data_IF_101432478949
#
_entry.id   IF_101432478949
#
_cell.length_a   1.000
_cell.length_b   1.000
_cell.length_c   1.000
_cell.angle_alpha   90.00
_cell.angle_beta   90.00
_cell.angle_gamma   90.00
#
_symmetry.space_group_name_H-M   'P 1'
#
loop_
_entity.id
_entity.type
_entity.pdbx_description
1 polymer ?
#
# COMPACT_ATOMS: atom_id res chain seq x y z
N UNK A 1 -36.07 -78.33 61.14
CA UNK A 1 -34.88 -77.08 61.10
C UNK A 1 -34.87 -76.04 60.16
N UNK A 2 -35.33 -75.01 59.53
CA UNK A 2 -35.56 -74.35 58.92
C UNK A 2 -34.55 -73.47 58.37
N UNK A 3 -33.31 -73.47 57.10
CA UNK A 3 -32.62 -72.33 57.18
C UNK A 3 -33.07 -71.76 56.12
N UNK A 4 -33.45 -70.14 56.56
CA UNK A 4 -33.62 -69.19 55.56
C UNK A 4 -32.23 -68.47 54.98
N UNK A 5 -32.20 -68.93 53.64
CA UNK A 5 -30.92 -68.18 53.20
C UNK A 5 -31.39 -66.68 52.24
N UNK A 6 -31.22 -65.25 53.31
CA UNK A 6 -31.55 -64.05 52.35
C UNK A 6 -31.06 -63.81 50.95
N UNK A 7 -30.88 -63.76 50.07
CA UNK A 7 -30.21 -63.47 49.02
C UNK A 7 -30.65 -62.04 49.00
N UNK A 8 -29.28 -61.17 49.70
CA UNK A 8 -29.35 -59.44 49.24
C UNK A 8 -28.97 -58.90 47.97
N UNK A 9 -29.97 -58.18 47.03
CA UNK A 9 -29.78 -57.95 45.65
C UNK A 9 -29.38 -56.93 45.72
N UNK A 10 -27.71 -56.72 45.12
CA UNK A 10 -26.79 -54.89 45.35
C UNK A 10 -27.38 -54.67 43.27
N UNK A 11 -28.57 -53.58 44.03
CA UNK A 11 -28.18 -52.51 43.13
C UNK A 11 -27.50 -51.85 42.50
N UNK A 12 -26.43 -52.15 41.65
CA UNK A 12 -25.33 -51.09 41.22
C UNK A 12 -26.37 -49.95 40.40
N UNK A 13 -25.91 -48.86 40.75
CA UNK A 13 -26.82 -47.94 40.02
C UNK A 13 -25.39 -46.49 39.28
N UNK A 14 -25.17 -47.23 37.97
CA UNK A 14 -24.16 -47.16 37.26
C UNK A 14 -24.62 -46.06 36.65
N UNK A 15 -23.93 -44.55 37.28
CA UNK A 15 -24.26 -43.01 37.21
C UNK A 15 -23.34 -43.06 35.59
N UNK A 16 -24.07 -42.64 34.32
CA UNK A 16 -23.61 -42.58 33.18
C UNK A 16 -23.41 -41.28 33.47
N UNK A 17 -21.85 -40.57 33.77
CA UNK A 17 -22.07 -39.19 33.69
C UNK A 17 -21.41 -38.81 31.77
N UNK A 18 -22.81 -38.31 31.05
CA UNK A 18 -22.59 -37.62 29.64
C UNK A 18 -21.52 -36.43 30.27
N UNK A 19 -20.36 -36.54 30.16
CA UNK A 19 -19.15 -35.40 30.05
C UNK A 19 -20.27 -34.35 29.13
N UNK A 20 -20.93 -33.68 28.58
CA UNK A 20 -21.11 -32.82 27.06
C UNK A 20 -19.83 -31.47 27.37
N UNK A 21 -18.91 -31.82 27.03
CA UNK A 21 -18.15 -31.07 26.15
C UNK A 21 -18.82 -29.58 25.35
N UNK A 22 -18.80 -28.53 26.13
CA UNK A 22 -19.14 -28.06 25.63
C UNK A 22 -18.41 -27.31 24.14
N UNK A 23 -19.12 -27.73 22.87
CA UNK A 23 -18.05 -27.41 21.88
C UNK A 23 -18.24 -25.52 21.75
N UNK A 24 -17.40 -25.34 22.59
CA UNK A 24 -16.90 -23.89 22.15
C UNK A 24 -16.86 -23.70 19.88
N UNK A 25 -17.70 -23.73 19.21
CA UNK A 25 -18.33 -22.92 18.03
C UNK A 25 -17.52 -21.84 18.17
N UNK A 26 -15.87 -21.93 17.39
CA UNK A 26 -15.10 -21.12 17.39
C UNK A 26 -15.69 -20.24 16.31
N UNK A 27 -16.18 -18.85 16.62
CA UNK A 27 -16.76 -17.99 15.75
C UNK A 27 -15.90 -17.89 14.52
N UNK A 28 -15.94 -18.17 13.12
CA UNK A 28 -15.38 -17.97 12.18
C UNK A 28 -14.80 -16.26 12.24
N UNK A 29 -13.03 -16.13 12.23
CA UNK A 29 -12.48 -14.71 12.50
C UNK A 29 -12.65 -14.38 11.28
N UNK A 30 -13.47 -13.18 10.89
CA UNK A 30 -13.38 -12.69 9.85
C UNK A 30 -12.03 -12.18 9.14
N UNK A 31 -11.86 -12.68 7.75
CA UNK A 31 -10.59 -12.76 7.05
C UNK A 31 -10.25 -10.93 7.29
N UNK A 32 -8.85 -10.83 7.38
CA UNK A 32 -8.63 -9.41 7.21
C UNK A 32 -9.02 -9.23 5.78
N UNK A 33 -10.00 -8.01 5.84
CA UNK A 33 -10.14 -7.67 4.56
C UNK A 33 -9.43 -6.34 3.78
N UNK A 34 -7.70 -6.69 3.58
CA UNK A 34 -6.97 -6.23 2.82
C UNK A 34 -7.51 -5.74 1.47
N UNK A 35 -7.98 -4.41 0.96
CA UNK A 35 -8.39 -4.22 -0.36
C UNK A 35 -7.39 -3.25 -0.99
N UNK A 36 -7.19 -3.24 -1.89
CA UNK A 36 -6.85 -2.38 -3.06
C UNK A 36 -7.52 -1.47 -4.09
N UNK A 37 -7.48 -0.50 -3.89
CA UNK A 37 -8.32 0.38 -4.59
C UNK A 37 -7.25 0.78 -5.61
N UNK A 38 -7.56 1.16 -6.80
CA UNK A 38 -6.71 1.29 -7.92
C UNK A 38 -7.60 2.35 -8.72
N UNK A 39 -7.25 3.66 -9.15
CA UNK A 39 -7.47 4.51 -9.82
C UNK A 39 -6.90 4.69 -10.95
N UNK A 40 -7.32 4.89 -12.18
CA UNK A 40 -6.85 4.85 -13.28
C UNK A 40 -7.24 5.62 -14.29
N UNK A 41 -7.11 6.63 -14.76
CA UNK A 41 -7.46 7.68 -16.29
C UNK A 41 -8.40 8.48 -15.42
N UNK A 42 -9.38 8.79 -15.97
CA UNK A 42 -10.14 9.92 -15.72
C UNK A 42 -10.71 9.45 -13.84
N UNK A 43 -11.06 7.65 -13.42
CA UNK A 43 -11.51 7.53 -12.21
C UNK A 43 -10.72 8.01 -10.86
N UNK A 44 -9.33 8.58 -11.61
CA UNK A 44 -8.21 9.61 -10.64
C UNK A 44 -9.23 10.94 -9.93
N UNK A 45 -10.29 11.27 -10.62
CA UNK A 45 -11.04 12.82 -10.69
C UNK A 45 -12.28 12.12 -10.41
N UNK A 46 -13.01 11.24 -10.38
CA UNK A 46 -14.10 10.73 -10.34
C UNK A 46 -14.78 11.41 -8.49
N UNK A 47 -15.54 12.74 -8.22
CA UNK A 47 -15.89 13.03 -7.42
C UNK A 47 -14.49 13.51 -6.70
N UNK A 48 -13.85 13.68 -7.46
CA UNK A 48 -12.23 14.36 -6.61
C UNK A 48 -12.89 16.07 -6.59
N UNK A 49 -11.37 16.74 -6.22
CA UNK A 49 -11.50 18.42 -5.83
C UNK A 49 -10.09 18.32 -6.68
N UNK A 50 -10.24 18.75 -8.00
CA UNK A 50 -9.27 18.69 -8.94
C UNK A 50 -8.99 20.49 -9.16
N UNK A 51 -7.29 21.44 -8.86
CA UNK A 51 -7.31 22.17 -9.25
C UNK A 51 -5.83 22.47 -9.89
N UNK A 52 -6.36 22.80 -10.68
CA UNK A 52 -5.07 23.59 -12.31
C UNK A 52 -4.21 22.28 -12.88
N UNK A 53 -5.11 20.97 -13.01
CA UNK A 53 -4.86 19.61 -13.69
C UNK A 53 -5.99 20.00 -14.85
N UNK A 54 -5.30 19.22 -16.14
CA UNK A 54 -6.04 18.53 -17.17
C UNK A 54 -5.90 17.57 -17.24
N UNK A 55 -6.92 16.78 -18.19
CA UNK A 55 -6.54 15.36 -18.60
C UNK A 55 -6.32 15.15 -20.11
N UNK A 56 -5.14 14.50 -20.22
CA UNK A 56 -4.14 14.76 -21.11
C UNK A 56 -4.93 13.51 -22.17
N UNK A 57 -5.98 13.38 -22.92
CA UNK A 57 -6.50 12.54 -23.51
C UNK A 57 -5.45 11.61 -24.51
N UNK A 58 -5.09 12.39 -25.15
CA UNK A 58 -3.86 11.44 -25.78
C UNK A 58 -2.61 10.32 -25.07
N UNK A 59 -2.49 10.94 -23.81
CA UNK A 59 -1.20 10.84 -22.83
C UNK A 59 -2.39 9.70 -21.82
N UNK A 60 -3.50 9.83 -21.78
CA UNK A 60 -4.34 9.04 -21.03
C UNK A 60 -4.21 9.44 -19.56
N UNK A 61 -4.19 10.92 -19.18
CA UNK A 61 -3.13 10.78 -17.42
C UNK A 61 -3.82 12.39 -17.35
N UNK A 62 -3.25 12.91 -16.37
CA UNK A 62 -3.66 14.10 -16.03
C UNK A 62 -2.19 15.04 -15.59
N UNK A 63 -2.16 16.18 -16.27
CA UNK A 63 -1.00 17.05 -15.98
C UNK A 63 -1.38 18.42 -15.80
N UNK A 64 -0.02 18.97 -15.14
CA UNK A 64 -0.61 20.77 -15.27
C UNK A 64 -1.46 21.43 -16.74
N UNK A 65 -2.21 22.48 -15.93
CA UNK A 65 -3.03 23.14 -16.91
C UNK A 65 -2.10 24.24 -16.96
N UNK A 66 -2.18 24.49 -18.56
CA UNK A 66 -1.70 25.32 -19.58
C UNK A 66 -1.23 26.77 -18.94
N UNK A 67 -0.83 27.88 -18.48
CA UNK A 67 -0.43 29.26 -18.06
C UNK A 67 -0.86 29.76 -18.85
N UNK A 68 -2.12 30.84 -18.79
CA UNK A 68 -2.23 32.09 -19.94
C UNK A 68 -0.75 32.81 -20.01
N UNK A 69 0.22 33.08 -19.04
CA UNK A 69 1.63 33.85 -19.52
C UNK A 69 2.46 32.51 -20.34
N UNK A 70 2.27 31.42 -20.66
CA UNK A 70 3.14 30.26 -21.20
C UNK A 70 3.73 29.18 -20.66
N UNK A 71 3.64 28.46 -21.23
CA UNK A 71 3.63 27.17 -20.86
C UNK A 71 2.62 26.24 -19.58
N UNK A 72 2.98 25.90 -18.67
CA UNK A 72 2.34 25.02 -17.78
C UNK A 72 2.20 26.18 -16.68
N UNK A 73 1.24 25.67 -15.43
CA UNK A 73 0.94 26.26 -14.08
C UNK A 73 2.34 25.66 -13.28
N UNK A 74 2.65 26.13 -12.16
CA UNK A 74 3.54 25.50 -11.42
C UNK A 74 3.44 24.85 -10.45
N UNK A 75 1.50 24.54 -10.02
CA UNK A 75 1.20 23.40 -9.19
C UNK A 75 0.09 23.03 -9.89
N UNK A 76 -0.64 22.17 -9.11
CA UNK A 76 -1.99 21.59 -9.72
C UNK A 76 -2.29 19.97 -8.74
N UNK A 77 -3.09 19.81 -8.41
CA UNK A 77 -3.72 18.97 -7.29
C UNK A 77 -4.86 18.11 -7.54
N UNK A 78 -5.07 16.93 -7.15
CA UNK A 78 -5.95 16.52 -6.77
C UNK A 78 -6.41 15.26 -5.57
N UNK A 79 -7.77 16.00 -4.94
CA UNK A 79 -7.53 15.48 -3.61
C UNK A 79 -9.06 14.61 -4.31
N UNK A 80 -9.01 13.36 -3.76
CA UNK A 80 -9.92 11.75 -3.66
C UNK A 80 -10.70 12.01 -3.12
N UNK A 81 -12.19 11.86 -3.76
CA UNK A 81 -13.30 11.71 -2.60
C UNK A 81 -12.64 10.69 -1.22
N UNK A 82 -13.71 10.39 -0.75
CA UNK A 82 -13.66 9.44 0.49
C UNK A 82 -13.48 7.89 0.25
N UNK A 83 -12.62 7.44 0.50
CA UNK A 83 -12.14 5.87 0.06
C UNK A 83 -12.73 4.96 1.50
N UNK A 84 -13.79 4.44 0.99
CA UNK A 84 -14.35 3.32 2.51
C UNK A 84 -14.38 2.21 2.15
N UNK A 85 -13.84 1.88 3.97
CA UNK A 85 -13.19 0.84 3.89
C UNK A 85 -14.23 -0.11 5.02
N UNK A 86 -14.77 -1.13 5.39
CA UNK A 86 -15.93 -1.75 6.01
C UNK A 86 -14.70 -1.84 7.27
N UNK A 87 -14.05 -3.15 7.27
CA UNK A 87 -13.34 -3.76 8.20
C UNK A 87 -12.32 -2.98 9.11
N UNK A 88 -12.15 -1.52 8.30
CA UNK A 88 -11.45 -0.20 9.17
C UNK A 88 -10.41 -0.61 8.43
N UNK A 89 -9.35 0.51 8.27
CA UNK A 89 -7.56 -0.04 7.95
C UNK A 89 -7.04 0.19 8.72
N UNK A 90 -5.75 0.08 9.46
CA UNK A 90 -4.69 0.17 10.55
C UNK A 90 -3.64 -0.11 9.55
N UNK A 91 -3.30 0.25 7.94
CA UNK A 91 -1.96 0.03 7.54
C UNK A 91 -2.22 0.22 6.23
N UNK A 92 -1.81 1.59 5.33
CA UNK A 92 -2.55 1.49 4.12
C UNK A 92 -0.58 1.96 3.16
N UNK A 93 -0.33 1.37 2.18
CA UNK A 93 0.59 1.92 0.91
C UNK A 93 0.29 1.98 0.04
N UNK A 94 0.25 3.59 -0.42
CA UNK A 94 -0.25 3.73 -1.52
C UNK A 94 0.92 3.58 -2.77
N UNK A 95 0.42 3.60 -3.90
CA UNK A 95 1.30 3.56 -5.45
C UNK A 95 0.63 4.49 -6.07
N UNK A 96 1.53 4.28 -7.35
CA UNK A 96 1.37 6.14 -8.31
C UNK A 96 2.41 5.42 -9.63
N UNK A 97 1.38 5.64 -10.69
CA UNK A 97 2.14 5.54 -11.88
C UNK A 97 2.28 7.51 -12.41
N UNK A 98 3.57 7.97 -12.57
CA UNK A 98 4.15 9.28 -12.54
C UNK A 98 5.24 9.19 -13.38
N UNK A 99 5.53 9.71 -14.72
CA UNK A 99 6.39 10.37 -15.46
C UNK A 99 6.61 11.76 -15.32
N UNK A 100 7.82 11.69 -14.36
CA UNK A 100 8.30 12.89 -14.04
C UNK A 100 9.67 13.60 -14.95
N UNK A 101 9.32 14.12 -15.75
CA UNK A 101 10.16 15.30 -16.94
C UNK A 101 11.15 16.15 -16.18
N UNK A 102 12.47 16.22 -15.98
CA UNK A 102 12.90 17.17 -15.34
C UNK A 102 12.55 17.95 -15.37
N UNK A 103 13.08 19.00 -13.70
CA UNK A 103 12.22 20.34 -13.14
C UNK A 103 10.92 19.84 -12.69
N UNK A 104 10.78 18.61 -12.93
CA UNK A 104 9.08 17.57 -12.18
C UNK A 104 9.19 17.31 -11.11
N UNK A 105 8.10 17.46 -10.37
CA UNK A 105 7.86 15.70 -9.03
C UNK A 105 6.13 16.19 -8.86
N UNK A 106 6.03 14.81 -8.14
CA UNK A 106 4.72 14.71 -7.41
C UNK A 106 4.77 14.13 -6.04
N UNK A 107 4.27 15.02 -5.26
CA UNK A 107 3.67 15.08 -4.02
C UNK A 107 2.70 13.91 -3.23
N UNK A 108 2.70 13.03 -2.59
CA UNK A 108 1.52 11.89 -2.32
C UNK A 108 1.28 12.14 -1.05
N UNK A 109 0.00 12.36 -0.43
CA UNK A 109 -0.41 13.06 0.81
C UNK A 109 -1.50 12.04 0.66
N UNK A 110 -1.47 10.92 2.34
CA UNK A 110 -2.97 10.87 2.68
C UNK A 110 -3.27 11.21 3.69
N UNK A 111 -4.60 11.21 4.07
CA UNK A 111 -5.36 11.47 4.88
C UNK A 111 -6.54 10.45 5.73
N UNK A 112 -6.88 10.21 7.15
CA UNK A 112 -7.82 9.50 7.16
C UNK A 112 -8.74 9.54 8.43
N UNK A 113 -9.93 8.77 8.26
CA UNK A 113 -11.11 9.32 10.01
C UNK A 113 -11.32 7.86 10.18
N UNK A 114 -11.70 7.92 11.66
CA UNK A 114 -12.27 6.86 11.91
C UNK A 114 -13.80 6.61 11.33
N UNK A 115 -14.49 7.32 11.28
CA UNK A 115 -15.80 7.09 10.58
C UNK A 115 -16.33 8.81 9.70
N UNK A 116 -17.80 8.53 9.31
CA UNK A 116 -18.09 9.91 8.88
C UNK A 116 -18.27 11.19 9.60
N UNK A 117 -18.67 10.86 10.71
CA UNK A 117 -18.96 11.82 11.86
C UNK A 117 -17.27 12.43 12.82
N UNK A 118 -16.57 11.49 11.93
CA UNK A 118 -14.79 12.12 12.63
C UNK A 118 -14.08 13.16 12.03
N UNK A 119 -13.56 14.35 12.76
CA UNK A 119 -12.67 14.96 11.79
C UNK A 119 -11.65 14.41 10.88
N UNK A 120 -11.30 14.72 9.66
CA UNK A 120 -10.32 14.13 8.82
C UNK A 120 -8.97 15.10 10.09
N UNK A 121 -7.96 13.31 9.90
CA UNK A 121 -6.87 13.64 10.24
C UNK A 121 -5.79 15.00 9.61
N UNK A 122 -4.63 14.91 9.99
CA UNK A 122 -3.63 16.03 9.30
C UNK A 122 -3.41 15.39 8.28
N UNK A 123 -2.87 15.89 6.85
CA UNK A 123 -1.92 15.14 5.67
C UNK A 123 -0.93 14.77 6.00
N UNK A 124 -0.88 13.03 5.78
CA UNK A 124 0.82 12.53 5.94
C UNK A 124 1.44 12.39 4.53
N UNK A 125 2.27 13.14 4.37
CA UNK A 125 3.15 12.82 2.91
C UNK A 125 4.09 11.65 3.08
N UNK A 126 3.43 10.83 2.28
CA UNK A 126 4.07 9.84 2.16
C UNK A 126 5.57 9.73 1.11
N UNK A 127 5.23 10.42 0.10
CA UNK A 127 6.23 10.48 -0.68
C UNK A 127 6.50 11.49 -1.98
N UNK A 128 7.95 12.12 -2.00
CA UNK A 128 7.83 12.79 -3.51
C UNK A 128 8.55 11.72 -4.32
N UNK A 129 8.11 12.24 -5.35
CA UNK A 129 8.50 11.20 -6.53
C UNK A 129 8.92 12.44 -7.57
N UNK A 130 9.82 11.81 -8.48
CA UNK A 130 10.23 13.03 -9.73
C UNK A 130 11.87 13.33 -10.07
N UNK A 131 12.32 14.39 -10.24
CA UNK A 131 13.33 14.95 -10.43
C UNK A 131 14.24 15.33 -9.17
N UNK A 132 15.24 14.33 -9.12
CA UNK A 132 15.81 14.32 -7.70
C UNK A 132 16.88 15.92 -7.45
N UNK A 133 16.90 17.13 -8.94
CA UNK A 133 17.79 18.15 -8.54
C UNK A 133 16.52 19.15 -8.09
N UNK A 134 15.27 18.98 -7.76
CA UNK A 134 14.23 19.68 -7.26
C UNK A 134 14.52 19.69 -6.21
N UNK A 135 14.50 20.94 -5.03
CA UNK A 135 15.00 20.95 -3.86
C UNK A 135 14.05 20.52 -2.86
N UNK A 136 12.40 20.58 -3.19
CA UNK A 136 11.19 20.00 -2.75
C UNK A 136 11.36 18.62 -2.11
N UNK A 137 11.68 17.93 -3.56
CA UNK A 137 12.37 16.80 -3.76
C UNK A 137 13.22 15.81 -2.18
N UNK A 138 14.14 16.84 -2.13
CA UNK A 138 15.36 16.35 -1.54
C UNK A 138 14.89 16.84 0.32
N UNK A 139 13.95 18.28 0.27
CA UNK A 139 13.84 18.30 1.54
C UNK A 139 12.31 17.93 3.04
N UNK A 140 12.59 16.77 3.52
CA UNK A 140 11.27 16.51 4.07
C UNK A 140 11.48 17.60 5.89
N UNK A 141 12.39 18.42 5.92
CA UNK A 141 11.83 19.11 7.31
C UNK A 141 11.03 19.93 7.27
N UNK A 142 9.78 20.04 6.51
CA UNK A 142 8.58 20.78 6.70
C UNK A 142 7.31 19.84 6.99
N UNK A 143 7.72 18.27 6.82
CA UNK A 143 6.86 16.97 6.65
C UNK A 143 6.03 16.68 7.57
N UNK A 144 4.82 16.22 7.77
CA UNK A 144 4.52 15.55 9.06
C UNK A 144 4.83 14.35 8.66
N UNK A 145 5.32 13.14 9.50
CA UNK A 145 6.03 11.79 9.60
C UNK A 145 5.07 11.24 10.83
N UNK A 146 4.27 12.44 11.95
CA UNK A 146 3.02 11.43 12.22
C UNK A 146 2.83 12.17 13.17
N UNK A 147 1.96 11.74 14.44
CA UNK A 147 1.31 12.64 15.44
C UNK A 147 1.07 10.97 16.58
N UNK A 148 -0.33 11.86 17.13
CA UNK A 148 -0.72 10.71 18.11
C UNK A 148 -1.67 10.01 17.38
N UNK A 149 -2.32 10.21 16.24
CA UNK A 149 -3.21 9.76 15.69
C UNK A 149 -2.48 8.35 14.44
N UNK A 150 -1.53 9.27 13.75
CA UNK A 150 -0.70 8.23 12.44
C UNK A 150 1.02 8.48 12.46
N UNK A 151 1.79 7.50 11.73
CA UNK A 151 2.85 7.56 11.47
C UNK A 151 3.01 7.31 10.64
N UNK A 152 4.03 8.02 9.95
CA UNK A 152 4.69 7.51 8.23
C UNK A 152 6.12 6.81 8.40
N UNK A 153 6.44 5.11 8.22
CA UNK A 153 7.16 4.58 8.06
C UNK A 153 7.16 4.07 6.87
N UNK A 154 8.71 4.77 6.42
CA UNK A 154 9.05 4.53 4.91
C UNK A 154 8.01 5.01 4.21
N UNK A 155 6.66 3.97 3.55
CA UNK A 155 6.33 4.36 2.54
C UNK A 155 5.03 3.73 2.84
N UNK A 156 4.70 3.97 4.59
CA UNK A 156 3.42 2.93 4.88
C UNK A 156 2.91 3.71 5.85
N UNK A 157 1.33 4.19 5.42
CA UNK A 157 0.82 5.54 6.73
C UNK A 157 0.40 4.25 7.50
N UNK A 158 0.56 4.58 8.94
CA UNK A 158 0.46 3.22 10.00
C UNK A 158 -0.71 4.06 10.51
N UNK A 159 -1.88 3.83 11.22
CA UNK A 159 -2.78 4.54 12.26
C UNK A 159 -2.59 3.79 13.02
N UNK A 160 -2.90 4.78 14.48
CA UNK A 160 -3.08 4.63 15.67
C UNK A 160 -4.56 3.40 16.23
N UNK A 161 -5.41 3.69 15.48
CA UNK A 161 -6.60 2.89 15.02
C UNK A 161 -7.14 2.88 14.14
N UNK A 162 -8.46 1.78 13.73
CA UNK A 162 -9.21 1.44 12.91
C UNK A 162 -10.13 2.38 12.27
N UNK A 163 -9.81 3.35 10.89
CA UNK A 163 -10.64 3.98 10.60
C UNK A 163 -10.89 3.55 9.14
N UNK A 164 -12.08 3.71 9.23
CA UNK A 164 -12.74 3.28 7.74
C UNK A 164 -13.18 4.31 6.55
N UNK A 165 -12.12 5.20 7.23
CA UNK A 165 -12.46 6.24 5.70
C UNK A 165 -10.62 6.66 5.56
N UNK A 166 -10.59 6.70 4.22
CA UNK A 166 -9.26 7.47 3.75
C UNK A 166 -9.08 8.47 2.57
N UNK A 167 -8.40 9.31 2.06
CA UNK A 167 -8.70 9.63 0.88
C UNK A 167 -7.13 10.60 0.53
N UNK A 168 -6.85 10.28 -0.58
CA UNK A 168 -5.27 11.06 -0.92
C UNK A 168 -5.01 12.00 -1.27
N UNK A 169 -4.56 12.77 -1.63
CA UNK A 169 -4.18 14.34 -2.64
C UNK A 169 -2.82 14.08 -2.88
N UNK A 170 -2.67 14.16 -4.64
CA UNK A 170 -1.55 14.13 -5.38
C UNK A 170 -1.43 16.18 -5.74
N UNK A 171 -0.21 16.46 -5.30
CA UNK A 171 0.13 17.28 -5.75
C UNK A 171 0.97 17.72 -7.28
N UNK A 172 0.90 17.68 -8.28
CA UNK A 172 1.90 17.73 -9.50
C UNK A 172 2.55 19.35 -9.26
N UNK A 173 4.06 19.21 -9.45
CA UNK A 173 4.47 20.59 -9.07
C UNK A 173 5.54 20.47 -10.72
N UNK A 174 5.96 21.79 -10.95
CA UNK A 174 7.14 21.88 -12.00
C UNK A 174 7.78 23.42 -11.36
N UNK A 175 9.21 23.24 -11.74
CA UNK A 175 10.06 24.36 -11.66
C UNK A 175 10.63 24.70 -13.09
N UNK A 176 10.01 24.30 -14.15
CA UNK A 176 10.62 24.32 -15.49
C UNK A 176 9.01 24.70 -16.01
N UNK A 177 8.47 25.84 -16.37
CA UNK A 177 6.94 26.10 -17.20
C UNK A 177 6.78 25.14 -18.44
N UNK A 178 8.12 24.51 -18.56
CA UNK A 178 8.10 24.19 -20.40
C UNK A 178 8.08 21.65 -20.28
N UNK A 179 7.54 22.06 -18.83
CA UNK A 179 7.72 20.56 -18.52
C UNK A 179 6.55 20.16 -17.44
N UNK A 180 5.77 19.62 -17.58
CA UNK A 180 4.37 18.94 -16.51
C UNK A 180 4.67 17.53 -16.32
N UNK A 181 4.38 17.32 -14.90
CA UNK A 181 4.29 15.89 -14.58
C UNK A 181 3.00 15.20 -15.62
N UNK A 182 2.98 13.88 -15.63
CA UNK A 182 1.95 12.97 -15.92
C UNK A 182 1.31 12.10 -15.00
N UNK A 183 0.32 11.81 -14.61
CA UNK A 183 -0.39 10.93 -13.56
C UNK A 183 -1.24 10.25 -14.05
N UNK A 184 -0.42 8.75 -13.96
CA UNK A 184 -1.92 7.99 -14.80
C UNK A 184 -2.15 7.00 -14.06
N UNK A 185 -1.95 6.47 -12.77
CA UNK A 185 -2.72 5.71 -11.84
C UNK A 185 -2.57 6.53 -10.42
N UNK A 186 -2.78 5.93 -9.43
CA UNK A 186 -2.72 5.80 -7.83
C UNK A 186 -3.42 4.48 -7.38
N UNK A 187 -3.04 3.96 -6.17
CA UNK A 187 -3.40 3.06 -5.58
C UNK A 187 -3.93 2.84 -4.11
N UNK A 188 -4.43 2.32 -3.35
CA UNK A 188 -3.98 2.80 -2.30
C UNK A 188 -4.46 0.83 -2.03
N UNK A 189 -3.22 0.22 -1.39
CA UNK A 189 -3.37 -1.11 -0.33
C UNK A 189 -3.82 -1.02 0.99
N UNK A 190 -4.51 -1.01 1.30
CA UNK A 190 -5.05 -0.74 2.46
C UNK A 190 -5.49 -2.35 3.71
N UNK A 191 -4.82 -2.47 4.60
CA UNK A 191 -5.02 -3.59 6.02
C UNK A 191 -5.63 -3.20 6.87
N UNK A 192 -6.78 -3.61 7.67
CA UNK A 192 -6.48 -3.97 8.91
C UNK A 192 -5.47 -4.89 9.96
N UNK A 193 -4.78 -4.59 10.36
CA UNK A 193 -3.62 -5.59 10.90
C UNK A 193 -4.19 -6.13 12.32
N UNK A 194 -5.23 -5.70 12.81
CA UNK A 194 -6.18 -6.60 13.47
C UNK A 194 -6.85 -7.69 13.59
N UNK A 195 -6.71 -7.74 12.32
CA UNK A 195 -7.76 -9.07 11.79
C UNK A 195 -6.99 -10.25 11.28
N UNK A 196 -7.13 -11.40 11.26
CA UNK A 196 -6.22 -12.24 10.96
C UNK A 196 -7.02 -12.89 9.62
N UNK A 197 -6.16 -13.30 8.71
CA UNK A 197 -6.52 -14.06 7.36
C UNK A 197 -6.80 -15.77 7.75
N UNK A 198 -8.39 -15.27 7.42
CA UNK A 198 -8.97 -16.89 7.46
C UNK A 198 -8.22 -17.48 6.01
N UNK A 199 -7.07 -18.98 6.39
CA UNK A 199 -6.70 -19.40 4.99
C UNK A 199 -7.74 -19.37 3.86
N UNK A 200 -7.38 -19.25 2.28
CA UNK A 200 -8.18 -19.15 1.48
C UNK A 200 -7.23 -20.57 0.86
N UNK A 201 -8.73 -21.46 1.23
CA UNK A 201 -8.07 -22.77 -0.06
C UNK A 201 -8.58 -22.63 -1.36
N UNK A 202 -8.79 -21.23 -1.53
CA UNK A 202 -9.20 -21.24 -3.55
C UNK A 202 -7.90 -21.91 -3.89
N UNK A 203 -7.93 -22.53 -4.77
CA UNK A 203 -6.90 -22.48 -6.17
C UNK A 203 -6.81 -21.86 -7.01
N UNK A 204 -6.24 -20.52 -7.15
CA UNK A 204 -6.51 -19.92 -8.22
C UNK A 204 -5.74 -20.71 -9.41
N UNK A 205 -5.52 -20.13 -10.49
CA UNK A 205 -5.26 -20.78 -12.09
C UNK A 205 -3.34 -20.28 -12.38
N UNK A 206 -2.86 -19.97 -11.25
CA UNK A 206 -1.85 -19.69 -10.70
C UNK A 206 -1.11 -20.80 -9.96
N UNK A 207 -1.58 -21.64 -9.51
CA UNK A 207 -1.38 -22.51 -8.31
C UNK A 207 -0.83 -23.89 -9.35
N UNK A 208 0.64 -24.34 -8.78
CA UNK A 208 1.34 -25.26 -9.44
C UNK A 208 1.85 -25.12 -10.85
N UNK A 209 1.87 -23.65 -10.54
CA UNK A 209 3.12 -22.52 -11.67
C UNK A 209 3.84 -22.24 -11.40
N UNK A 210 5.52 -22.03 -11.99
CA UNK A 210 6.53 -22.19 -11.81
C UNK A 210 6.99 -20.78 -12.93
N UNK A 211 7.57 -19.74 -12.32
CA UNK A 211 8.18 -18.85 -13.87
C UNK A 211 9.97 -19.02 -13.69
N UNK A 212 10.69 -19.64 -14.86
CA UNK A 212 11.89 -19.77 -14.79
C UNK A 212 12.12 -18.18 -14.57
N UNK A 213 13.15 -18.02 -13.58
CA UNK A 213 13.61 -16.86 -13.50
C UNK A 213 15.52 -16.80 -13.12
N UNK A 214 16.13 -16.07 -13.43
CA UNK A 214 17.72 -16.07 -13.41
C UNK A 214 17.70 -15.84 -11.58
N UNK A 215 18.75 -16.42 -11.01
CA UNK A 215 19.18 -16.37 -9.94
C UNK A 215 20.11 -15.44 -10.09
N UNK A 216 19.99 -13.86 -9.56
CA UNK A 216 20.86 -12.92 -9.19
C UNK A 216 20.75 -12.72 -7.20
N UNK A 217 22.34 -12.74 -7.17
CA UNK A 217 22.59 -12.32 -5.71
C UNK A 217 22.77 -10.55 -5.72
N UNK A 218 22.27 -10.14 -4.40
CA UNK A 218 22.42 -8.88 -3.86
C UNK A 218 23.66 -8.69 -3.55
N UNK A 219 24.83 -10.25 -3.17
CA UNK A 219 25.82 -9.17 -2.48
C UNK A 219 26.94 -9.33 -3.21
N UNK A 220 26.64 -10.24 -4.55
CA UNK A 220 27.81 -9.71 -5.44
C UNK A 220 27.67 -8.76 -6.09
N UNK A 221 26.80 -8.26 -6.09
CA UNK A 221 26.88 -6.27 -6.62
C UNK A 221 28.07 -5.32 -6.04
N UNK A 222 27.98 -4.18 -6.23
CA UNK A 222 28.86 -3.32 -5.99
C UNK A 222 29.67 -3.01 -4.43
N UNK A 223 30.24 -3.10 -3.97
CA UNK A 223 30.26 -2.73 -2.40
C UNK A 223 28.95 -1.55 -1.80
N UNK A 224 29.45 -1.27 -2.48
CA UNK A 224 28.22 0.43 -2.27
C UNK A 224 27.09 -0.07 -1.93
N UNK A 225 26.68 -0.92 -2.75
CA UNK A 225 25.05 -1.76 -3.23
C UNK A 225 24.67 -2.75 -2.15
N UNK A 226 25.53 -3.41 -2.33
CA UNK A 226 25.79 -5.23 -1.59
C UNK A 226 24.74 -4.67 -0.15
N UNK A 227 23.93 -5.88 -0.07
CA UNK A 227 23.31 -5.75 1.11
C UNK A 227 22.23 -4.72 1.20
N UNK A 228 22.01 -3.77 0.45
CA UNK A 228 21.03 -2.72 0.48
C UNK A 228 20.01 -2.48 -1.02
N UNK A 229 20.33 -3.46 -1.57
CA UNK A 229 19.60 -3.50 -2.83
C UNK A 229 19.13 -5.04 -3.22
N UNK A 230 18.33 -5.49 -2.11
CA UNK A 230 17.02 -6.71 -1.77
C UNK A 230 16.24 -6.61 -3.47
N UNK A 231 16.12 -4.86 -3.43
CA UNK A 231 14.46 -4.59 -3.46
C UNK A 231 14.59 -4.56 -5.40
N UNK A 232 15.38 -3.66 -5.96
CA UNK A 232 16.32 -3.90 -7.24
C UNK A 232 16.87 -5.11 -7.88
N UNK A 233 17.46 -5.90 -6.58
CA UNK A 233 18.06 -7.14 -7.42
C UNK A 233 16.51 -7.98 -7.61
N UNK A 234 15.33 -7.77 -6.88
CA UNK A 234 14.48 -8.73 -7.30
C UNK A 234 13.64 -8.54 -8.19
N UNK A 235 13.50 -7.05 -8.67
CA UNK A 235 12.70 -6.81 -9.81
C UNK A 235 13.56 -6.60 -11.08
N UNK A 236 14.93 -6.78 -11.04
CA UNK A 236 15.91 -7.25 -12.04
C UNK A 236 14.92 -8.40 -12.61
N UNK A 237 15.50 -9.32 -11.42
CA UNK A 237 15.08 -10.74 -11.67
C UNK A 237 13.79 -10.83 -12.41
N UNK A 238 12.72 -10.21 -11.58
CA UNK A 238 11.27 -10.16 -12.43
C UNK A 238 10.79 -9.38 -13.83
N UNK A 239 11.47 -8.50 -14.09
CA UNK A 239 11.99 -7.99 -15.36
C UNK A 239 12.63 -9.16 -16.27
N UNK A 240 13.62 -9.89 -15.76
CA UNK A 240 14.35 -10.49 -16.68
C UNK A 240 13.55 -11.74 -17.12
N UNK A 241 12.81 -11.84 -16.13
CA UNK A 241 11.81 -13.50 -16.44
C UNK A 241 10.61 -13.12 -17.62
N UNK A 242 10.43 -11.62 -17.32
CA UNK A 242 10.05 -11.44 -18.23
C UNK A 242 10.60 -10.84 -19.95
N UNK A 243 11.75 -10.78 -20.41
CA UNK A 243 12.86 -10.53 -21.26
C UNK A 243 12.98 -9.46 -21.06
N UNK A 244 13.46 -8.41 -19.86
CA UNK A 244 13.68 -7.44 -20.08
C UNK A 244 15.19 -7.67 -19.39
N UNK A 245 16.19 -7.48 -20.00
CA UNK A 245 17.48 -6.99 -19.71
C UNK A 245 18.12 -5.91 -18.86
N UNK A 246 18.48 -6.21 -17.70
CA UNK A 246 18.75 -4.89 -17.16
C UNK A 246 19.58 -5.23 -16.09
N UNK A 247 20.83 -4.59 -15.64
CA UNK A 247 21.54 -4.68 -14.64
C UNK A 247 21.34 -4.10 -13.03
N UNK A 248 21.37 -5.04 -12.22
CA UNK A 248 21.17 -4.36 -10.62
C UNK A 248 21.21 -2.50 -10.65
N UNK A 249 22.90 -2.44 -10.92
CA UNK A 249 23.19 -1.09 -10.16
C UNK A 249 22.19 -0.22 -11.16
N UNK A 250 21.87 -0.47 -12.46
CA UNK A 250 20.91 0.73 -13.13
C UNK A 250 19.12 0.36 -12.37
N UNK A 251 19.18 -0.35 -12.14
CA UNK A 251 17.79 -0.50 -11.24
C UNK A 251 17.61 -0.04 -9.89
N UNK A 252 18.67 0.01 -9.46
CA UNK A 252 18.82 0.32 -8.12
C UNK A 252 19.07 2.37 -7.78
N UNK A 253 19.97 2.13 -8.89
CA UNK A 253 19.94 3.65 -9.62
C UNK A 253 18.54 4.86 -9.51
N UNK A 254 17.57 3.88 -10.12
CA UNK A 254 16.31 4.29 -10.25
C UNK A 254 15.48 4.35 -9.54
N UNK A 255 15.53 3.34 -8.15
CA UNK A 255 14.90 2.97 -7.55
C UNK A 255 15.27 3.55 -5.99
N UNK A 256 16.00 4.69 -6.04
CA UNK A 256 16.89 5.22 -5.17
C UNK A 256 15.55 6.02 -5.11
N UNK A 257 15.12 5.92 -3.04
CA UNK A 257 14.22 6.76 -2.25
C UNK A 257 15.23 7.91 -1.56
N UNK A 258 15.21 8.95 -2.31
CA UNK A 258 15.95 9.91 -1.39
C UNK A 258 16.06 10.93 0.01
N UNK A 259 14.10 10.58 0.07
CA UNK A 259 13.40 10.70 1.14
C UNK A 259 14.06 9.76 2.31
N UNK A 260 14.08 8.90 2.18
CA UNK A 260 14.67 7.73 3.08
C UNK A 260 16.17 7.21 3.19
N UNK A 261 16.30 7.94 2.13
CA UNK A 261 17.97 7.09 2.03
C UNK A 261 17.89 5.63 1.34
N UNK A 262 17.20 4.55 1.24
CA UNK A 262 16.70 3.71 1.08
C UNK A 262 16.37 3.18 -0.63
N UNK A 263 17.17 2.19 -0.85
CA UNK A 263 16.78 1.32 -2.17
C UNK A 263 15.46 0.39 -2.36
N UNK A 264 14.53 0.02 -0.75
CA UNK A 264 13.87 -0.82 -0.59
C UNK A 264 12.25 -0.11 -0.60
N UNK A 265 11.93 0.69 -1.05
CA UNK A 265 10.83 1.51 -0.58
C UNK A 265 9.82 0.57 -1.85
N UNK A 266 8.68 0.32 -1.54
CA UNK A 266 8.04 -0.38 -2.89
C UNK A 266 7.50 0.71 -3.68
N UNK A 267 6.32 1.54 -3.04
CA UNK A 267 6.03 2.31 -4.18
C UNK A 267 7.20 3.26 -5.26
N UNK A 268 8.38 3.27 -4.64
CA UNK A 268 9.21 4.24 -5.60
C UNK A 268 9.83 2.92 -6.50
N UNK A 269 10.25 1.87 -6.02
CA UNK A 269 10.34 0.43 -6.58
C UNK A 269 9.68 0.46 -7.75
N UNK A 270 8.36 0.36 -7.39
CA UNK A 270 7.51 -0.22 -8.55
C UNK A 270 7.17 1.20 -9.23
N UNK A 271 7.45 2.26 -9.13
CA UNK A 271 7.49 3.48 -10.61
C UNK A 271 8.66 3.23 -10.96
N UNK A 272 9.70 2.63 -10.41
CA UNK A 272 11.01 3.01 -11.35
C UNK A 272 11.39 2.33 -12.82
#
# INVERSE_FOLDING_TARGET
MKSRIRIAFLLAWTIVMTMTTPSTAMTPVPAPRGKTDVFVNRSLVDRAEVSNLRFDTRLGGFRLQDDPAGGFLERGSVTSDSVFYESGVTSVVPSWNADCPNGTFVRIELQARPDAESEWSAWYQIANWGDPNVAETRNPETVLKGDAFARVVEDILELSRPCTQLRYRITLLTTDKTASPLLTLVALAAINRNLVNAPDDSRGPAWGRSVKCDFISQVVQPRDLAWRVCGPTSLTMALTAHGVSLKVPSVAERAWDMVNAIYGNWPVLAAA
#
